data_IF_051056407981
#
_entry.id   IF_051056407981
#
_cell.length_a   1.000
_cell.length_b   1.000
_cell.length_c   1.000
_cell.angle_alpha   90.00
_cell.angle_beta   90.00
_cell.angle_gamma   90.00
#
_symmetry.space_group_name_H-M   'P 1'
#
loop_
_entity.id
_entity.type
_entity.pdbx_description
1 polymer ?
#
# COMPACT_ATOMS: atom_id res chain seq x y z
N UNK A 1 -6.88 -7.69 2.06
CA UNK A 1 -7.21 -8.94 2.44
C UNK A 1 -7.43 -9.61 0.98
N UNK A 2 -8.34 -8.57 -0.12
CA UNK A 2 -8.80 -9.88 -1.14
C UNK A 2 -8.31 -9.35 -2.43
N UNK A 3 -6.56 -9.97 -2.03
CA UNK A 3 -6.15 -10.46 -3.43
C UNK A 3 -5.30 -11.87 -2.50
N UNK A 4 -4.95 -13.09 -3.61
CA UNK A 4 -4.25 -14.11 -2.84
C UNK A 4 -2.42 -13.61 -2.33
N UNK A 5 -2.41 -12.57 -3.11
CA UNK A 5 -1.04 -12.58 -3.01
C UNK A 5 -1.08 -10.61 -2.05
N UNK A 6 -1.81 -10.61 -1.55
CA UNK A 6 -2.02 -9.26 -0.73
C UNK A 6 -1.71 -8.00 -0.90
N UNK A 7 -1.68 -8.22 -2.45
CA UNK A 7 -1.89 -6.39 -3.27
C UNK A 7 -2.25 -7.02 -4.30
N UNK A 8 -2.97 -5.87 -5.41
CA UNK A 8 -3.29 -5.84 -6.40
C UNK A 8 -2.78 -4.71 -7.63
N UNK A 9 -2.91 -4.76 -8.77
CA UNK A 9 -2.46 -3.91 -9.96
C UNK A 9 -3.67 -2.73 -9.97
N UNK A 10 -4.80 -2.78 -9.34
CA UNK A 10 -5.21 -0.99 -8.62
C UNK A 10 -4.45 -0.90 -7.81
N UNK A 11 -3.96 -1.63 -6.71
CA UNK A 11 -3.42 -0.74 -5.60
C UNK A 11 -1.96 -0.07 -5.75
N UNK A 12 -1.08 -1.00 -7.06
CA UNK A 12 0.16 -0.51 -7.46
C UNK A 12 0.11 1.03 -8.39
N UNK A 13 -1.30 0.47 -9.41
CA UNK A 13 -1.36 1.45 -10.54
C UNK A 13 -1.79 3.01 -9.49
N UNK A 14 -2.54 3.29 -8.50
CA UNK A 14 -2.65 4.46 -7.44
C UNK A 14 -1.67 4.46 -7.08
N UNK A 15 -0.59 4.27 -6.46
CA UNK A 15 0.41 4.57 -5.77
C UNK A 15 1.45 5.52 -7.31
N UNK A 16 1.70 4.72 -8.15
CA UNK A 16 2.26 5.10 -9.62
C UNK A 16 1.95 6.93 -9.31
N UNK A 17 0.65 6.67 -9.70
CA UNK A 17 -0.15 8.02 -9.80
C UNK A 17 0.29 9.50 -8.39
N UNK A 18 0.05 8.29 -7.75
CA UNK A 18 -0.05 9.24 -6.08
C UNK A 18 1.63 9.57 -5.98
N UNK A 19 2.76 8.72 -6.42
CA UNK A 19 4.19 9.03 -6.13
C UNK A 19 4.08 10.26 -7.17
N UNK A 20 3.95 10.43 -8.58
CA UNK A 20 4.17 10.85 -9.53
C UNK A 20 3.52 12.32 -9.61
N UNK A 21 2.55 12.54 -9.06
CA UNK A 21 1.63 13.49 -8.45
C UNK A 21 2.46 14.32 -7.17
N UNK A 22 3.48 13.56 -6.26
CA UNK A 22 3.69 14.09 -5.04
C UNK A 22 5.10 14.84 -5.95
N UNK A 23 5.65 13.94 -6.66
CA UNK A 23 6.91 14.46 -7.21
C UNK A 23 6.96 16.06 -8.21
N UNK A 24 5.51 15.92 -8.76
CA UNK A 24 5.08 17.47 -9.34
C UNK A 24 4.30 18.59 -8.91
N UNK A 25 4.06 18.20 -7.30
CA UNK A 25 3.41 19.27 -6.63
C UNK A 25 4.86 19.77 -5.70
N UNK A 26 4.19 20.98 -6.23
CA UNK A 26 5.38 22.10 -5.20
C UNK A 26 5.15 21.49 -3.84
N UNK A 27 6.26 21.26 -3.71
CA UNK A 27 6.51 20.61 -1.63
C UNK A 27 7.52 21.42 -1.41
N UNK A 28 7.07 23.00 -0.45
CA UNK A 28 7.46 24.01 0.18
C UNK A 28 8.69 22.85 1.54
N UNK A 29 9.58 23.19 2.03
CA UNK A 29 10.29 23.04 3.00
C UNK A 29 9.67 23.15 4.28
N UNK A 30 9.46 21.91 4.90
CA UNK A 30 8.48 21.52 6.11
C UNK A 30 9.57 21.48 7.11
N UNK A 31 9.04 22.21 8.55
CA UNK A 31 9.79 22.78 9.67
C UNK A 31 9.35 20.85 10.46
N UNK A 32 10.05 20.15 11.47
CA UNK A 32 9.68 19.28 12.22
C UNK A 32 8.34 19.55 12.84
N UNK A 33 7.71 20.83 13.14
CA UNK A 33 6.55 20.97 13.82
C UNK A 33 5.35 21.15 12.57
N UNK A 34 5.76 21.29 11.18
CA UNK A 34 4.86 21.14 10.45
C UNK A 34 4.89 19.48 9.85
N UNK A 35 5.91 18.95 9.82
CA UNK A 35 5.90 17.76 10.01
C UNK A 35 4.73 16.94 11.59
N UNK A 36 4.50 17.43 12.15
CA UNK A 36 3.85 17.04 13.28
C UNK A 36 2.39 17.18 13.21
N UNK A 37 2.21 17.92 12.53
CA UNK A 37 0.79 18.95 11.81
C UNK A 37 0.31 17.80 10.88
N UNK A 38 1.37 17.07 9.59
CA UNK A 38 0.42 16.36 8.68
C UNK A 38 -0.49 15.08 9.44
N UNK A 39 0.45 14.58 10.42
CA UNK A 39 0.18 13.52 11.54
C UNK A 39 -1.44 13.34 11.93
N UNK A 40 -1.56 14.64 12.01
CA UNK A 40 -2.96 14.96 12.70
C UNK A 40 -4.06 14.49 12.00
N UNK A 41 -3.92 14.95 10.69
CA UNK A 41 -4.82 14.43 9.36
C UNK A 41 -4.52 12.69 9.06
N UNK A 42 -3.53 11.99 9.06
CA UNK A 42 -3.08 10.84 9.37
C UNK A 42 -3.90 9.94 10.07
N UNK A 43 -4.18 10.47 11.78
CA UNK A 43 -4.62 10.04 12.55
C UNK A 43 -6.20 10.11 12.61
N UNK A 44 -6.55 11.38 12.09
CA UNK A 44 -8.42 11.53 11.65
C UNK A 44 -8.37 10.32 10.67
N UNK A 45 -7.90 10.07 10.05
CA UNK A 45 -8.52 9.33 8.53
C UNK A 45 -8.28 7.79 9.25
N UNK A 46 -6.59 7.48 10.07
CA UNK A 46 -7.23 6.09 10.60
C UNK A 46 -8.03 5.72 11.25
N UNK A 47 -8.22 6.56 12.47
CA UNK A 47 -9.79 5.98 13.43
C UNK A 47 -11.19 6.30 12.92
N UNK A 48 -10.69 7.73 12.24
CA UNK A 48 -13.00 8.02 12.03
C UNK A 48 -12.56 8.24 10.54
N UNK A 49 -11.62 7.99 9.40
CA UNK A 49 -11.79 8.45 7.80
C UNK A 49 -12.76 7.96 7.43
N UNK A 50 -13.89 7.05 7.67
CA UNK A 50 -15.11 6.98 6.96
C UNK A 50 -16.16 7.55 7.50
N UNK A 51 -16.37 8.40 8.77
CA UNK A 51 -17.06 8.79 9.28
C UNK A 51 -17.90 10.43 8.16
N UNK A 52 -19.31 10.13 8.48
CA UNK A 52 -20.09 10.66 6.90
C UNK A 52 -19.83 12.72 7.92
N UNK A 53 -19.72 13.00 6.92
CA UNK A 53 -19.22 14.41 7.33
C UNK A 53 -17.67 14.95 7.82
N UNK A 54 -16.94 13.51 7.87
CA UNK A 54 -15.21 14.13 8.00
C UNK A 54 -14.51 15.25 7.26
N UNK A 55 -13.79 15.74 8.30
CA UNK A 55 -12.84 17.14 7.89
C UNK A 55 -11.52 16.72 8.07
N UNK A 56 -10.66 17.64 7.09
CA UNK A 56 -9.26 17.57 7.37
C UNK A 56 -8.76 18.96 7.65
N UNK A 57 -7.47 18.93 8.04
CA UNK A 57 -7.04 20.33 8.17
C UNK A 57 -5.78 20.63 7.28
N UNK A 58 -6.32 22.26 6.96
CA UNK A 58 -5.02 22.86 6.12
C UNK A 58 -4.56 23.39 6.72
N UNK A 59 -3.04 23.57 6.12
CA UNK A 59 -1.93 24.53 6.87
C UNK A 59 -2.16 24.00 8.58
N UNK A 60 -1.66 23.23 8.82
CA UNK A 60 -1.75 22.77 10.34
C UNK A 60 -3.15 23.45 11.17
N UNK A 61 -4.30 23.24 10.70
CA UNK A 61 -5.64 23.48 11.45
C UNK A 61 -6.10 24.77 10.84
N UNK A 62 -5.80 25.60 9.96
CA UNK A 62 -6.33 26.90 10.03
C UNK A 62 -6.79 26.74 9.46
N UNK A 63 -8.02 26.27 8.74
CA UNK A 63 -8.48 25.62 7.65
C UNK A 63 -9.42 24.35 7.78
N UNK A 64 -10.81 23.71 7.69
CA UNK A 64 -10.67 22.81 7.82
C UNK A 64 -11.51 22.88 6.68
N UNK A 65 -11.79 21.68 5.86
CA UNK A 65 -12.12 20.90 4.35
C UNK A 65 -12.96 19.72 4.47
N UNK A 66 -13.88 19.04 3.54
CA UNK A 66 -14.46 17.98 3.73
C UNK A 66 -13.58 16.69 3.13
N UNK A 67 -13.87 15.82 3.27
CA UNK A 67 -12.38 14.84 3.09
C UNK A 67 -12.88 14.40 1.69
N UNK A 68 -13.85 14.25 1.55
CA UNK A 68 -14.40 13.99 0.04
C UNK A 68 -14.61 14.79 -0.70
N UNK A 69 -14.21 16.43 -0.80
CA UNK A 69 -14.10 17.37 -1.61
C UNK A 69 -11.92 17.17 -1.94
N UNK A 70 -11.28 16.97 -0.77
CA UNK A 70 -10.16 17.28 -1.08
C UNK A 70 -9.76 15.49 -1.56
N UNK A 71 -10.30 14.77 -1.10
CA UNK A 71 -9.72 13.60 -2.33
C UNK A 71 -10.36 13.74 -3.79
N UNK A 72 -11.65 14.45 -3.85
CA UNK A 72 -11.93 14.39 -5.45
C UNK A 72 -10.63 15.64 -6.19
N UNK A 73 -10.24 16.59 -5.15
CA UNK A 73 -9.30 17.77 -6.03
C UNK A 73 -8.36 16.89 -6.33
N UNK A 74 -8.15 15.97 -5.35
CA UNK A 74 -6.73 15.04 -5.43
C UNK A 74 -6.86 14.21 -6.43
N UNK A 75 -8.01 13.71 -6.58
CA UNK A 75 -7.98 12.51 -8.00
C UNK A 75 -8.77 13.26 -9.65
N UNK A 76 -8.75 14.83 -9.68
CA UNK A 76 -8.67 15.18 -10.41
C UNK A 76 -7.65 15.53 -10.91
N UNK A 77 -6.16 15.77 -10.30
CA UNK A 77 -4.95 15.95 -10.50
C UNK A 77 -4.72 14.52 -11.34
N UNK A 78 -4.43 13.37 -10.03
CA UNK A 78 -4.06 11.74 -10.63
C UNK A 78 -5.08 11.52 -11.84
N UNK A 79 -5.65 12.11 -12.51
CA UNK A 79 -6.70 11.94 -13.45
C UNK A 79 -5.73 12.59 -14.96
N UNK A 80 -5.23 13.62 -14.43
CA UNK A 80 -4.54 14.23 -15.43
C UNK A 80 -2.98 13.08 -15.75
N UNK A 81 -2.63 13.31 -14.46
CA UNK A 81 -1.44 11.75 -14.53
C UNK A 81 -1.65 10.84 -15.28
N UNK A 82 -2.72 9.84 -15.17
CA UNK A 82 -3.91 8.58 -15.51
C UNK A 82 -3.24 9.21 -16.98
N UNK A 83 -3.75 10.15 -17.66
CA UNK A 83 -4.25 10.32 -19.02
C UNK A 83 -2.75 10.24 -20.04
N UNK A 84 -1.62 10.80 -19.18
CA UNK A 84 -0.39 10.61 -19.29
C UNK A 84 0.01 9.43 -19.78
N UNK A 85 0.22 8.56 -18.67
CA UNK A 85 0.44 7.30 -18.56
C UNK A 85 -0.15 6.17 -19.55
N UNK A 86 -1.28 6.10 -19.38
CA UNK A 86 -2.70 5.75 -20.37
C UNK A 86 -1.74 5.87 -22.03
N UNK A 87 -1.41 7.30 -22.44
CA UNK A 87 -1.46 7.92 -23.89
C UNK A 87 -0.76 7.30 -24.53
N UNK A 88 0.82 7.20 -23.53
CA UNK A 88 2.14 6.25 -24.13
C UNK A 88 1.80 4.95 -23.99
N UNK A 89 1.24 4.13 -23.02
CA UNK A 89 1.07 2.89 -22.96
C UNK A 89 -0.19 2.33 -23.99
N UNK A 90 -1.10 3.37 -24.41
CA UNK A 90 -2.35 2.88 -25.66
C UNK A 90 -3.05 2.27 -24.88
N UNK A 91 -3.23 2.72 -23.60
CA UNK A 91 -4.55 1.48 -22.52
C UNK A 91 -5.44 2.37 -21.79
N UNK A 92 -5.86 2.23 -20.86
CA UNK A 92 -6.71 3.23 -20.05
C UNK A 92 -6.49 2.94 -18.57
N UNK A 93 -5.70 2.05 -18.50
CA UNK A 93 -5.29 1.12 -17.22
C UNK A 93 -5.69 1.82 -15.68
N UNK A 94 -4.76 3.06 -16.16
CA UNK A 94 -4.27 4.37 -15.17
C UNK A 94 -6.25 5.02 -14.78
N UNK A 95 -6.50 4.78 -15.67
CA UNK A 95 -7.83 5.95 -15.61
C UNK A 95 -9.11 5.66 -15.02
N UNK A 96 -9.06 4.13 -15.44
CA UNK A 96 -10.25 3.25 -15.13
C UNK A 96 -9.75 2.95 -13.37
N UNK A 97 -8.62 3.21 -12.76
CA UNK A 97 -8.06 3.16 -11.40
C UNK A 97 -8.65 4.45 -10.79
N UNK A 98 -9.02 5.48 -11.34
CA UNK A 98 -9.06 7.26 -11.05
C UNK A 98 -10.29 6.55 -10.94
N UNK A 99 -11.20 6.58 -11.77
CA UNK A 99 -12.69 5.86 -11.35
C UNK A 99 -13.21 5.07 -10.65
N UNK A 100 -13.03 4.02 -10.32
CA UNK A 100 -12.94 2.95 -9.32
C UNK A 100 -12.55 3.54 -7.89
N UNK A 101 -11.78 4.41 -7.84
CA UNK A 101 -10.97 4.94 -6.42
C UNK A 101 -11.74 5.54 -5.85
N UNK A 102 -11.95 6.91 -7.15
CA UNK A 102 -12.82 8.25 -6.71
C UNK A 102 -14.14 7.79 -5.96
N UNK A 103 -14.91 6.89 -6.49
CA UNK A 103 -16.36 6.62 -5.88
C UNK A 103 -16.53 6.29 -4.68
N UNK A 104 -15.43 6.43 -4.02
CA UNK A 104 -14.90 5.71 -2.48
C UNK A 104 -15.28 6.86 -1.49
N UNK A 105 -14.90 8.28 -1.96
CA UNK A 105 -15.06 9.14 -1.34
C UNK A 105 -16.70 9.32 -1.44
N UNK A 106 -17.34 9.04 -2.31
CA UNK A 106 -18.86 9.41 -2.60
C UNK A 106 -19.11 8.34 -1.45
N UNK A 107 -19.00 7.32 -1.45
CA UNK A 107 -19.57 5.77 -0.91
C UNK A 107 -18.48 4.97 -0.34
N UNK A 108 -17.97 5.76 1.28
CA UNK A 108 -17.46 4.87 2.19
C UNK A 108 -17.42 3.74 2.37
N UNK A 109 -18.79 3.00 2.05
CA UNK A 109 -18.65 1.10 2.15
C UNK A 109 -17.95 0.60 0.94
N UNK A 110 -17.43 1.61 -0.07
CA UNK A 110 -17.46 0.82 -1.17
C UNK A 110 -15.18 0.48 -0.43
N UNK A 111 -15.03 1.13 0.59
CA UNK A 111 -13.02 1.09 1.06
C UNK A 111 -12.88 -0.27 1.62
N UNK A 112 -11.59 -0.53 1.32
CA UNK A 112 -11.35 -1.68 2.11
C UNK A 112 -11.77 -1.85 3.60
N UNK A 113 -11.21 -0.99 4.29
CA UNK A 113 -11.82 -1.22 5.34
C UNK A 113 -13.26 -1.19 5.94
N UNK A 114 -14.83 -0.71 5.04
CA UNK A 114 -15.71 -1.07 5.41
C UNK A 114 -16.07 -2.41 4.97
N UNK A 115 -15.67 -2.90 3.64
CA UNK A 115 -15.89 -4.32 2.91
C UNK A 115 -15.45 -5.01 4.31
N UNK A 116 -14.07 -5.03 4.99
CA UNK A 116 -13.51 -5.91 5.66
C UNK A 116 -14.46 -6.41 7.05
N UNK A 117 -14.70 -4.90 7.73
CA UNK A 117 -15.34 -4.71 8.95
C UNK A 117 -16.28 -5.78 8.53
N UNK A 118 -17.18 -5.58 7.47
CA UNK A 118 -18.82 -5.59 7.38
C UNK A 118 -18.19 -7.71 7.19
N UNK A 119 -17.72 -7.90 6.56
CA UNK A 119 -17.37 -9.35 6.56
C UNK A 119 -17.08 -9.87 8.35
N UNK A 120 -16.06 -9.47 9.16
CA UNK A 120 -15.31 -9.58 10.40
C UNK A 120 -16.98 -9.15 11.57
N UNK A 121 -17.79 -8.37 11.04
CA UNK A 121 -19.19 -8.05 11.47
C UNK A 121 -19.77 -9.84 11.99
N UNK A 122 -19.98 -10.14 10.36
CA UNK A 122 -21.08 -11.12 10.50
C UNK A 122 -20.09 -12.48 10.73
N UNK A 123 -19.11 -12.81 10.42
CA UNK A 123 -18.87 -13.68 10.54
C UNK A 123 -17.65 -13.94 11.73
N UNK A 124 -17.50 -12.62 12.19
CA UNK A 124 -15.96 -12.95 13.55
C UNK A 124 -14.56 -13.09 12.60
N UNK A 125 -13.61 -12.05 12.93
CA UNK A 125 -12.55 -12.04 12.50
C UNK A 125 -11.72 -13.50 12.23
N UNK A 126 -11.27 -13.86 13.21
CA UNK A 126 -10.66 -15.18 12.92
C UNK A 126 -11.39 -16.22 11.77
N UNK A 127 -12.31 -16.33 11.67
CA UNK A 127 -13.18 -16.92 10.75
C UNK A 127 -12.86 -16.54 9.50
N UNK A 128 -13.28 -15.24 8.98
CA UNK A 128 -13.06 -14.63 7.99
C UNK A 128 -11.50 -14.88 7.49
N UNK A 129 -10.73 -14.44 8.66
CA UNK A 129 -8.84 -14.72 8.64
C UNK A 129 -8.79 -15.91 7.82
N UNK A 130 -9.18 -17.28 8.23
CA UNK A 130 -9.44 -18.51 8.26
C UNK A 130 -9.59 -19.26 6.78
N UNK A 131 -10.96 -18.50 6.47
CA UNK A 131 -11.54 -18.83 5.18
C UNK A 131 -10.74 -18.01 4.09
N UNK A 132 -10.44 -16.80 4.33
CA UNK A 132 -9.35 -16.36 3.01
C UNK A 132 -8.25 -16.97 2.94
N UNK A 133 -7.43 -17.49 4.16
CA UNK A 133 -6.11 -18.08 4.26
C UNK A 133 -6.62 -19.79 3.14
N UNK A 134 -7.49 -20.08 3.66
CA UNK A 134 -8.12 -21.73 2.73
C UNK A 134 -8.43 -21.26 1.35
N UNK A 135 -8.91 -20.54 1.07
CA UNK A 135 -9.31 -20.12 -0.64
C UNK A 135 -8.15 -19.84 -1.30
N UNK A 136 -7.16 -19.03 -0.68
CA UNK A 136 -5.42 -18.20 -1.27
C UNK A 136 -5.06 -19.90 -1.12
N UNK A 137 -4.69 -20.33 -0.51
CA UNK A 137 -4.07 -21.81 -0.04
C UNK A 137 -4.35 -22.59 -1.51
N UNK A 138 -5.63 -22.53 -2.13
CA UNK A 138 -6.50 -23.61 -2.92
C UNK A 138 -5.88 -22.90 -4.41
N UNK A 139 -6.33 -21.45 -4.31
CA UNK A 139 -6.05 -20.82 -5.76
C UNK A 139 -4.69 -21.05 -5.61
N UNK A 140 -3.08 -20.55 -5.11
CA UNK A 140 -1.88 -20.78 -5.15
C UNK A 140 -1.46 -22.33 -5.26
N UNK A 141 -2.31 -23.67 -5.38
CA UNK A 141 -1.72 -24.63 -5.62
C UNK A 141 -2.19 -24.62 -6.74
N UNK A 142 -3.61 -24.48 -7.37
CA UNK A 142 -4.04 -25.06 -8.39
C UNK A 142 -3.48 -23.75 -9.41
N UNK A 143 -2.62 -22.80 -9.64
CA UNK A 143 -1.98 -22.15 -10.82
C UNK A 143 -0.71 -22.35 -11.05
N UNK A 144 -0.62 -22.37 -12.15
CA UNK A 144 0.96 -23.06 -12.76
C UNK A 144 1.80 -22.11 -12.69
N UNK A 145 2.67 -22.41 -12.50
CA UNK A 145 4.09 -20.93 -12.48
C UNK A 145 3.91 -20.35 -14.10
N UNK A 146 4.40 -19.04 -14.07
CA UNK A 146 4.01 -18.88 -15.12
C UNK A 146 5.39 -17.76 -15.62
N UNK A 147 5.99 -17.14 -14.69
CA UNK A 147 7.40 -16.58 -15.16
C UNK A 147 8.43 -17.37 -14.98
N UNK A 148 8.55 -17.82 -13.21
CA UNK A 148 9.74 -19.07 -13.02
C UNK A 148 9.18 -20.67 -13.41
N UNK A 149 9.92 -21.31 -12.76
CA UNK A 149 9.97 -22.67 -13.06
C UNK A 149 10.47 -23.49 -12.04
N UNK A 150 10.01 -24.51 -11.12
CA UNK A 150 10.39 -25.19 -10.82
C UNK A 150 12.02 -25.36 -10.67
N UNK A 151 12.57 -25.54 -11.65
CA UNK A 151 14.22 -25.67 -11.45
C UNK A 151 15.21 -24.57 -11.35
N UNK A 152 14.59 -23.50 -11.79
CA UNK A 152 14.82 -22.01 -11.28
C UNK A 152 14.41 -22.01 -9.51
N UNK A 153 13.70 -22.15 -9.22
CA UNK A 153 13.24 -22.09 -7.33
C UNK A 153 14.50 -23.23 -7.17
N UNK A 154 14.41 -24.05 -7.25
CA UNK A 154 15.56 -25.63 -6.15
C UNK A 154 16.60 -24.51 -7.06
N UNK A 155 17.47 -24.40 -7.82
CA UNK A 155 18.54 -23.65 -8.32
C UNK A 155 19.01 -22.37 -6.79
N UNK A 156 17.86 -21.57 -6.74
CA UNK A 156 17.98 -20.30 -5.72
C UNK A 156 18.23 -21.27 -4.20
N UNK A 157 17.41 -21.92 -4.56
CA UNK A 157 17.30 -22.62 -2.99
C UNK A 157 18.77 -23.10 -2.63
N UNK A 158 19.37 -24.10 -3.59
CA UNK A 158 21.12 -24.34 -3.17
C UNK A 158 21.67 -23.35 -3.23
N UNK A 159 21.68 -22.10 -3.90
CA UNK A 159 22.08 -21.11 -3.87
C UNK A 159 22.00 -20.03 -2.87
N UNK A 160 21.29 -20.12 -2.21
CA UNK A 160 20.66 -19.66 -1.07
C UNK A 160 21.62 -19.96 0.55
N UNK A 161 21.18 -21.57 -0.03
CA UNK A 161 22.26 -22.33 1.21
C UNK A 161 23.66 -22.07 1.17
N UNK A 162 24.42 -22.14 -0.16
CA UNK A 162 25.72 -22.06 -0.10
C UNK A 162 26.56 -20.60 0.06
N UNK A 163 25.12 -19.56 0.04
CA UNK A 163 25.15 -18.03 0.72
C UNK A 163 25.32 -17.87 1.74
N UNK A 164 24.25 -18.51 2.56
CA UNK A 164 24.48 -18.53 4.14
C UNK A 164 25.46 -18.96 4.70
N UNK A 165 26.13 -20.15 3.93
CA UNK A 165 27.33 -21.12 4.74
C UNK A 165 28.39 -20.38 4.16
N UNK A 166 29.12 -19.57 3.32
CA UNK A 166 29.92 -18.48 3.13
C UNK A 166 29.75 -17.78 3.60
N UNK A 167 28.97 -17.07 4.21
CA UNK A 167 28.69 -15.89 5.43
C UNK A 167 29.14 -16.97 6.43
N UNK A 168 28.52 -17.80 6.99
CA UNK A 168 28.83 -18.60 8.42
C UNK A 168 30.24 -18.66 8.66
N UNK A 169 30.45 -18.94 7.46
CA UNK A 169 32.50 -19.55 7.36
C UNK A 169 33.25 -18.52 7.10
N UNK A 170 32.69 -17.30 7.00
CA UNK A 170 33.72 -16.05 7.14
C UNK A 170 33.54 -15.53 7.89
N UNK A 171 32.30 -15.64 8.97
CA UNK A 171 32.57 -14.92 10.33
C UNK A 171 33.34 -15.28 11.32
N UNK A 172 34.31 -14.04 11.29
CA UNK A 172 35.74 -13.91 12.29
C UNK A 172 35.46 -13.15 13.44
N UNK A 173 34.23 -12.64 13.64
CA UNK A 173 33.69 -11.81 15.26
C UNK A 173 32.98 -12.89 15.94
N UNK A 174 32.59 -12.49 17.10
CA UNK A 174 31.57 -13.20 17.55
C UNK A 174 30.74 -12.48 17.23
N UNK A 175 29.42 -12.72 17.67
CA UNK A 175 28.11 -12.23 17.19
C UNK A 175 28.02 -11.01 18.08
N UNK A 176 28.44 -11.23 19.51
CA UNK A 176 28.49 -9.73 20.50
C UNK A 176 29.66 -8.97 20.12
N UNK A 177 30.54 -8.94 19.40
CA UNK A 177 31.35 -7.98 18.97
C UNK A 177 30.78 -7.64 17.85
N UNK A 178 30.41 -8.50 16.54
CA UNK A 178 29.54 -7.83 15.81
C UNK A 178 28.76 -6.52 15.64
N UNK A 179 27.85 -6.80 17.18
CA UNK A 179 27.00 -5.76 17.65
C UNK A 179 27.23 -4.94 18.34
N UNK A 180 28.80 -4.83 18.83
CA UNK A 180 29.52 -3.69 19.58
C UNK A 180 29.71 -2.71 18.31
N UNK A 181 30.17 -3.72 17.59
CA UNK A 181 30.75 -2.74 16.14
C UNK A 181 29.89 -1.94 15.61
N UNK A 182 28.88 -3.13 14.95
CA UNK A 182 27.77 -2.20 13.84
C UNK A 182 25.96 -2.04 14.55
N UNK A 183 25.73 -2.16 15.95
CA UNK A 183 24.90 -1.21 16.83
C UNK A 183 24.54 -0.48 16.87
N UNK A 184 24.94 0.30 16.75
CA UNK A 184 25.21 2.09 16.75
C UNK A 184 25.19 2.23 18.33
N UNK A 185 25.77 3.51 19.13
CA UNK A 185 26.07 3.82 20.46
C UNK A 185 24.17 4.39 20.13
#
# INVERSE_FOLDING_TARGET
PFSPIGVDAVQARFLDLFLVWCALADAPEMSSDELLCTRKNWNRVILEGRKPGQTIGIGCGASHEPLENVGKALFADLRRVAEVLDGEAGNRQYQQVCDELVAAFDDPELTFSARILKAMKAEGTGRVGLQLAEQYRQTLLEEPLEILNEAELDKEREASWQRQRDIEANDTLSFEAFLKQNGGS
#
